data_IF_376353026942
#
_entry.id   IF_376353026942
#
_cell.length_a   1.000
_cell.length_b   1.000
_cell.length_c   1.000
_cell.angle_alpha   90.00
_cell.angle_beta   90.00
_cell.angle_gamma   90.00
#
_symmetry.space_group_name_H-M   'P 1'
#
loop_
_entity.id
_entity.type
_entity.pdbx_description
1 polymer ?
#
# COMPACT_ATOMS: atom_id res chain seq x y z
N UNK A 1 31.21 13.34 -0.87
CA UNK A 1 30.00 12.25 -0.28
C UNK A 1 30.62 11.14 -1.37
N UNK A 2 31.19 9.86 -1.20
CA UNK A 2 31.44 8.30 -2.23
C UNK A 2 30.04 8.20 -2.10
N UNK A 3 29.52 7.98 -3.46
CA UNK A 3 28.44 7.48 -3.77
C UNK A 3 28.31 5.50 -3.55
N UNK A 4 27.40 5.30 -2.20
CA UNK A 4 27.79 3.78 -2.11
C UNK A 4 26.53 3.22 -3.10
N UNK A 5 26.59 3.00 -4.14
CA UNK A 5 25.95 2.10 -4.73
C UNK A 5 24.82 1.11 -3.82
N UNK A 6 23.98 1.67 -3.73
CA UNK A 6 23.00 0.54 -2.74
C UNK A 6 22.68 -0.45 -3.48
N UNK A 7 22.58 -1.83 -3.76
CA UNK A 7 21.96 -2.86 -4.19
C UNK A 7 20.90 -2.85 -4.33
N UNK A 8 19.99 -2.58 -4.83
CA UNK A 8 18.51 -2.53 -4.65
C UNK A 8 17.80 -3.62 -5.32
N UNK A 9 18.86 -4.33 -5.97
CA UNK A 9 17.78 -5.69 -6.52
C UNK A 9 17.38 -7.06 -5.47
N UNK A 10 18.07 -7.23 -4.05
CA UNK A 10 17.65 -7.65 -3.01
C UNK A 10 16.53 -7.03 -2.14
N UNK A 11 15.69 -5.99 -2.66
CA UNK A 11 14.97 -5.22 -1.50
C UNK A 11 13.58 -4.95 -2.72
N UNK A 12 13.91 -5.22 -3.82
CA UNK A 12 12.76 -4.79 -5.00
C UNK A 12 11.68 -5.65 -4.84
N UNK A 13 10.76 -5.14 -4.51
CA UNK A 13 9.03 -5.66 -4.68
C UNK A 13 8.85 -6.65 -6.12
N UNK A 14 8.40 -7.82 -5.79
CA UNK A 14 7.79 -8.53 -7.28
C UNK A 14 6.89 -7.14 -7.91
N UNK A 15 7.07 -7.17 -9.13
CA UNK A 15 6.37 -6.27 -9.71
C UNK A 15 6.46 -6.93 -11.24
N UNK A 16 4.61 -6.39 -11.99
CA UNK A 16 4.15 -6.96 -13.22
C UNK A 16 3.74 -5.61 -14.05
N UNK A 17 4.07 -5.65 -15.14
CA UNK A 17 3.31 -4.56 -16.26
C UNK A 17 3.80 -3.01 -14.87
N UNK A 18 4.58 -3.30 -14.17
CA UNK A 18 5.11 -1.41 -13.55
C UNK A 18 4.36 -2.05 -12.19
N UNK A 19 3.63 -2.16 -11.80
CA UNK A 19 2.31 -2.48 -10.34
C UNK A 19 3.14 -3.69 -10.15
N UNK A 20 3.47 -3.40 -8.32
CA UNK A 20 3.99 -4.63 -6.96
C UNK A 20 2.86 -5.76 -7.20
N UNK A 21 3.42 -6.74 -7.34
CA UNK A 21 2.25 -7.64 -7.18
C UNK A 21 1.72 -7.85 -6.03
N UNK A 22 1.80 -7.57 -4.88
CA UNK A 22 0.45 -7.82 -4.01
C UNK A 22 -0.63 -7.02 -3.98
N UNK A 23 -0.50 -5.32 -4.39
CA UNK A 23 -1.59 -4.68 -4.74
C UNK A 23 -1.75 -4.91 -6.14
N UNK A 24 -1.59 -5.46 -6.74
CA UNK A 24 -2.13 -6.14 -8.01
C UNK A 24 -2.90 -7.28 -7.59
N UNK A 25 -2.77 -7.78 -7.36
CA UNK A 25 -3.41 -9.15 -6.48
C UNK A 25 -4.59 -8.81 -6.36
N UNK A 26 -4.23 -7.69 -4.84
CA UNK A 26 -5.31 -7.31 -3.78
C UNK A 26 -6.58 -6.65 -4.90
N UNK A 27 -6.04 -5.64 -5.88
CA UNK A 27 -6.74 -5.40 -6.76
C UNK A 27 -7.76 -5.67 -7.18
N UNK A 28 -7.57 -6.61 -8.14
CA UNK A 28 -7.71 -7.98 -9.21
C UNK A 28 -8.64 -9.05 -8.12
N UNK A 29 -8.32 -9.37 -7.24
CA UNK A 29 -8.82 -10.17 -6.57
C UNK A 29 -10.35 -9.43 -6.27
N UNK A 30 -9.97 -8.31 -5.40
CA UNK A 30 -11.01 -7.85 -4.91
C UNK A 30 -12.48 -7.42 -6.06
N UNK A 31 -11.57 -6.94 -6.41
CA UNK A 31 -12.28 -5.69 -8.02
C UNK A 31 -13.44 -7.56 -8.44
N UNK A 32 -12.92 -8.53 -8.36
CA UNK A 32 -13.69 -9.63 -9.46
C UNK A 32 -15.07 -9.81 -8.29
N UNK A 33 -14.63 -9.99 -6.99
CA UNK A 33 -15.43 -10.45 -6.10
C UNK A 33 -16.72 -9.10 -5.66
N UNK A 34 -16.04 -7.86 -5.70
CA UNK A 34 -16.91 -6.60 -5.75
C UNK A 34 -18.00 -6.76 -7.12
N UNK A 35 -17.62 -6.94 -7.98
CA UNK A 35 -18.37 -7.07 -9.66
C UNK A 35 -19.01 -8.54 -9.33
N UNK A 36 -18.75 -9.66 -8.91
CA UNK A 36 -19.56 -10.76 -8.65
C UNK A 36 -20.64 -10.47 -7.74
N UNK A 37 -20.46 -9.87 -6.90
CA UNK A 37 -21.42 -9.34 -5.54
C UNK A 37 -22.74 -8.45 -6.37
N UNK A 38 -21.56 -7.23 -6.47
CA UNK A 38 -22.59 -6.42 -6.87
C UNK A 38 -23.49 -6.76 -8.15
N UNK A 39 -23.07 -7.23 -9.37
CA UNK A 39 -24.03 -7.61 -10.21
C UNK A 39 -24.78 -9.25 -10.08
N UNK A 40 -24.48 -9.72 -9.15
CA UNK A 40 -25.86 -10.90 -8.33
C UNK A 40 -26.63 -9.98 -7.63
N UNK A 41 -26.24 -9.57 -6.38
CA UNK A 41 -27.26 -8.91 -5.43
C UNK A 41 -28.03 -7.23 -5.59
N UNK A 42 -27.17 -6.77 -6.66
CA UNK A 42 -27.72 -5.42 -7.14
C UNK A 42 -27.91 -4.77 -8.05
N UNK A 43 -27.44 -4.96 -8.65
CA UNK A 43 -27.42 -4.71 -11.12
C UNK A 43 -26.23 -4.61 -11.54
N UNK A 44 -26.26 -5.12 -12.48
CA UNK A 44 -25.23 -5.55 -13.50
C UNK A 44 -24.35 -3.82 -14.05
N UNK A 45 -25.02 -2.62 -13.49
CA UNK A 45 -24.57 -1.14 -13.50
C UNK A 45 -23.57 -1.19 -12.90
N UNK A 46 -23.92 -1.52 -11.18
CA UNK A 46 -23.25 -1.80 -10.39
C UNK A 46 -21.22 -2.42 -10.98
N UNK A 47 -21.75 -4.06 -11.53
CA UNK A 47 -20.54 -4.51 -11.88
C UNK A 47 -19.33 -3.92 -12.90
N UNK A 48 -20.49 -2.85 -13.75
CA UNK A 48 -19.75 -2.42 -14.66
C UNK A 48 -18.94 -1.24 -14.58
N UNK A 49 -19.71 -0.65 -12.87
CA UNK A 49 -18.94 0.95 -12.67
C UNK A 49 -17.53 0.24 -11.84
N UNK A 50 -16.78 -0.81 -11.06
CA UNK A 50 -15.94 -1.31 -10.19
C UNK A 50 -14.89 -1.90 -11.57
N UNK A 51 -15.46 -2.44 -12.81
CA UNK A 51 -14.48 -2.44 -13.76
C UNK A 51 -14.16 -1.27 -14.51
N UNK A 52 -14.90 -0.72 -14.73
CA UNK A 52 -14.16 1.38 -15.25
C UNK A 52 -13.57 1.91 -13.98
N UNK A 53 -13.74 1.86 -12.47
CA UNK A 53 -12.97 2.05 -11.53
C UNK A 53 -11.31 0.99 -11.47
N UNK A 54 -11.22 0.32 -11.69
CA UNK A 54 -9.99 -0.50 -11.64
C UNK A 54 -9.19 -0.56 -12.74
N UNK A 55 -9.29 0.24 -14.26
CA UNK A 55 -8.77 0.94 -15.26
C UNK A 55 -7.95 2.30 -14.56
N UNK A 56 -8.59 2.96 -14.13
CA UNK A 56 -8.15 4.13 -13.26
C UNK A 56 -6.88 4.13 -12.55
N UNK A 57 -7.34 3.23 -11.56
CA UNK A 57 -6.80 2.66 -10.49
C UNK A 57 -5.45 2.03 -10.56
N UNK A 58 -5.16 1.31 -11.86
CA UNK A 58 -4.38 0.34 -12.09
C UNK A 58 -3.31 1.46 -12.76
N UNK A 59 -3.60 2.54 -13.52
CA UNK A 59 -2.78 3.43 -14.40
C UNK A 59 -2.34 4.28 -13.15
N UNK A 60 -2.85 4.97 -12.07
CA UNK A 60 -2.47 5.25 -11.10
C UNK A 60 -1.66 4.52 -10.16
N UNK A 61 -1.52 3.36 -10.18
CA UNK A 61 -0.70 2.22 -9.28
C UNK A 61 0.84 2.18 -10.27
N UNK A 62 0.67 2.61 -11.86
CA UNK A 62 1.73 2.22 -12.50
C UNK A 62 2.49 3.71 -12.86
N UNK A 63 1.57 4.89 -12.44
CA UNK A 63 2.45 5.85 -12.52
C UNK A 63 2.90 6.64 -11.47
N UNK A 64 2.67 6.08 -10.06
CA UNK A 64 3.34 6.15 -8.53
C UNK A 64 4.85 5.21 -8.58
N UNK A 65 4.42 4.32 -9.31
CA UNK A 65 5.85 3.14 -9.05
C UNK A 65 6.80 3.43 -10.19
N UNK A 66 6.39 4.47 -11.13
CA UNK A 66 7.78 4.72 -12.22
C UNK A 66 8.86 5.39 -11.69
N UNK A 67 8.63 6.14 -10.79
CA UNK A 67 9.95 6.82 -10.06
C UNK A 67 10.56 5.92 -8.93
N UNK A 68 9.66 5.36 -8.30
CA UNK A 68 10.23 4.41 -7.35
C UNK A 68 9.24 3.40 -6.95
N UNK A 69 9.90 2.04 -6.92
CA UNK A 69 9.02 0.56 -6.92
C UNK A 69 8.53 0.49 -5.57
N UNK A 70 9.23 1.33 -4.72
CA UNK A 70 8.45 1.12 -3.42
C UNK A 70 8.15 2.06 -2.96
N UNK A 71 7.42 3.04 -3.60
CA UNK A 71 6.90 4.24 -3.28
C UNK A 71 5.36 3.62 -2.51
N UNK A 72 4.82 2.88 -2.99
CA UNK A 72 2.63 1.92 -2.66
C UNK A 72 3.84 1.37 -1.08
N UNK A 73 4.55 1.27 -1.19
CA UNK A 73 5.14 0.20 -0.04
C UNK A 73 5.34 1.55 1.18
N UNK A 74 6.01 2.54 0.81
CA UNK A 74 6.44 4.12 1.73
C UNK A 74 4.84 4.63 2.06
N UNK A 75 3.96 4.82 1.21
CA UNK A 75 2.92 5.30 1.51
C UNK A 75 2.35 4.11 2.50
N UNK A 76 2.01 2.97 2.32
CA UNK A 76 1.11 1.93 3.17
C UNK A 76 2.01 2.36 4.82
N UNK A 77 3.30 1.85 4.85
CA UNK A 77 3.59 2.29 5.92
C UNK A 77 3.41 3.69 6.42
N UNK A 78 3.80 4.78 6.25
CA UNK A 78 3.61 6.22 6.37
C UNK A 78 1.73 6.17 6.53
N UNK A 79 0.97 5.94 6.20
CA UNK A 79 -0.56 5.38 6.87
C UNK A 79 -0.51 4.90 7.64
N UNK A 80 -0.13 3.43 8.30
CA UNK A 80 0.21 2.35 9.14
C UNK A 80 0.89 3.61 10.80
N UNK A 81 2.07 4.25 9.71
CA UNK A 81 2.35 4.77 11.14
C UNK A 81 1.54 5.96 11.70
N UNK A 82 0.83 6.71 10.84
CA UNK A 82 -0.24 7.99 11.09
C UNK A 82 -1.42 7.08 12.49
N UNK A 83 -2.04 6.45 11.91
CA UNK A 83 -2.85 5.50 12.59
C UNK A 83 -2.24 5.31 14.07
N UNK A 84 -1.46 4.58 14.28
CA UNK A 84 -0.47 4.18 15.61
C UNK A 84 0.05 5.71 16.40
N UNK A 85 0.19 6.98 15.61
CA UNK A 85 0.29 8.24 16.29
C UNK A 85 -1.01 8.81 17.28
N UNK A 86 -0.83 8.49 18.88
CA UNK A 86 -1.61 8.47 19.90
C UNK A 86 -0.97 9.98 20.25
N UNK A 87 -0.20 9.95 20.43
CA UNK A 87 0.61 11.11 21.18
C UNK A 87 0.91 12.26 20.24
N UNK A 88 0.71 12.60 19.19
CA UNK A 88 0.88 13.51 18.14
C UNK A 88 0.44 14.92 18.74
N UNK A 89 -1.25 15.07 19.76
CA UNK A 89 -1.35 16.27 20.23
C UNK A 89 -0.29 17.16 21.37
N UNK A 90 -0.16 15.62 21.77
CA UNK A 90 0.72 16.70 22.91
C UNK A 90 2.61 16.50 22.45
N UNK A 91 2.69 16.12 21.81
CA UNK A 91 4.43 16.12 21.41
C UNK A 91 4.39 17.00 20.26
N UNK A 92 3.80 16.59 19.12
CA UNK A 92 3.65 17.51 17.75
C UNK A 92 5.23 16.47 17.14
N UNK A 93 5.75 15.49 17.72
CA UNK A 93 6.43 14.70 16.89
C UNK A 93 6.50 13.13 17.20
N UNK A 94 6.94 12.61 16.90
CA UNK A 94 7.17 10.78 16.20
C UNK A 94 8.83 10.51 16.25
N UNK A 95 9.01 9.95 17.01
CA UNK A 95 10.08 8.70 17.59
C UNK A 95 9.90 7.37 17.32
N UNK A 96 10.32 6.46 16.34
CA UNK A 96 10.50 5.36 16.35
C UNK A 96 12.18 4.82 16.73
N UNK A 97 11.48 3.28 17.52
CA UNK A 97 12.90 2.89 17.84
C UNK A 97 12.69 1.48 17.55
N UNK A 98 14.07 1.02 16.89
CA UNK A 98 14.21 -0.65 16.91
C UNK A 98 14.14 -1.45 17.94
N UNK A 99 14.29 -1.08 19.07
CA UNK A 99 14.30 -1.90 20.53
C UNK A 99 12.85 -1.32 21.03
N UNK A 100 12.20 -2.60 21.76
CA UNK A 100 10.54 -2.49 22.51
C UNK A 100 11.33 -2.45 23.98
N UNK A 101 10.98 -1.78 24.72
CA UNK A 101 10.95 -1.84 25.97
C UNK A 101 9.89 -2.68 26.62
N UNK A 102 10.77 -3.13 27.63
CA UNK A 102 9.39 -4.42 28.55
C UNK A 102 8.13 -4.08 28.64
N UNK A 103 6.99 -4.03 28.06
CA UNK A 103 5.43 -3.46 28.66
C UNK A 103 5.54 -2.81 27.59
N UNK A 104 5.88 -2.29 26.64
CA UNK A 104 5.74 -1.42 25.66
C UNK A 104 4.83 -2.32 24.83
N UNK A 105 4.17 -1.57 23.77
CA UNK A 105 3.74 -1.67 22.45
C UNK A 105 4.31 -1.14 21.14
N UNK A 106 4.47 -1.61 20.17
CA UNK A 106 5.24 -1.67 19.15
C UNK A 106 4.19 -0.99 17.75
N UNK A 107 3.91 0.20 17.45
CA UNK A 107 3.09 -0.21 15.93
C UNK A 107 3.24 -1.03 14.34
N UNK A 108 4.77 -1.67 15.06
CA UNK A 108 5.00 -2.97 13.97
C UNK A 108 4.17 -4.10 14.03
N UNK A 109 4.23 -4.66 15.68
CA UNK A 109 4.03 -5.75 16.16
C UNK A 109 2.03 -5.42 16.69
N UNK A 110 1.56 -4.83 16.59
CA UNK A 110 0.05 -4.98 16.56
C UNK A 110 -0.40 -5.69 15.30
#
# INVERSE_FOLDING_TARGET
MQGEAIYKGATRPAMKLGVPLVPLVLLCGSGLLMSLWSGLLLSWWLALTVWLALLPTLMWMRWLTHRDDQRLRQMFVAVKLRRYDRNHQLWNARCYAPTLYRGARDAWIV
#
